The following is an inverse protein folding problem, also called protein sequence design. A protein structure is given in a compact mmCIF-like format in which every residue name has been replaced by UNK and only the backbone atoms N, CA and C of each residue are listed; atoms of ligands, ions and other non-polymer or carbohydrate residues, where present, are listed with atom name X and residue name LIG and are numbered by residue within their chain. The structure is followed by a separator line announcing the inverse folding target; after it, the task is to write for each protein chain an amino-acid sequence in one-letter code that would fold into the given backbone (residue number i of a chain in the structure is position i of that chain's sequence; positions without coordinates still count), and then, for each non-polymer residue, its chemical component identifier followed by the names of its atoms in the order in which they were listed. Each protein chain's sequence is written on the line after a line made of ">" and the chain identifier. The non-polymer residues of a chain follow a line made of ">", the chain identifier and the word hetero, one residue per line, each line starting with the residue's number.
data_IF_140171049895
#
_entry.id   IF_140171049895
#
_cell.length_a   1.000
_cell.length_b   1.000
_cell.length_c   1.000
_cell.angle_alpha   90.00
_cell.angle_beta   90.00
_cell.angle_gamma   90.00
#
_symmetry.space_group_name_H-M   'P 1'
#
loop_
_entity.id
_entity.type
_entity.pdbx_description
1 polymer ?
#
# COMPACT_ATOMS: atom_id res chain seq x y z
N UNK A 1 7.46 26.01 12.46
CA UNK A 1 7.34 25.05 11.72
C UNK A 1 7.39 24.48 12.02
N UNK A 2 7.36 24.39 12.20
CA UNK A 2 7.31 24.07 11.99
C UNK A 2 7.09 23.12 11.61
N UNK A 3 7.27 22.98 12.16
CA UNK A 3 7.16 22.24 11.93
C UNK A 3 6.54 21.32 11.71
N UNK A 4 6.00 21.75 11.09
CA UNK A 4 6.27 21.60 11.13
C UNK A 4 6.08 20.62 10.48
N UNK A 5 6.12 21.19 11.01
CA UNK A 5 6.25 20.70 10.14
C UNK A 5 6.42 19.70 9.44
N UNK A 6 6.62 20.46 9.48
CA UNK A 6 6.73 19.04 9.24
C UNK A 6 7.31 18.48 8.66
N UNK A 7 6.76 19.52 8.57
CA UNK A 7 6.81 19.01 7.62
C UNK A 7 7.53 18.23 6.44
N UNK A 8 7.22 18.89 7.07
CA UNK A 8 8.33 17.76 6.86
C UNK A 8 8.42 17.26 5.45
N UNK A 9 8.77 17.39 4.97
CA UNK A 9 9.25 16.73 3.25
C UNK A 9 9.11 15.67 3.28
N UNK A 10 9.60 14.45 4.55
CA UNK A 10 9.50 13.62 4.45
C UNK A 10 8.04 12.90 4.47
N UNK A 11 7.18 13.95 4.67
CA UNK A 11 5.97 13.60 4.70
C UNK A 11 5.31 12.65 3.10
N UNK A 12 6.46 12.83 2.27
CA UNK A 12 5.71 12.16 1.06
C UNK A 12 5.56 10.55 1.35
N UNK A 13 5.82 9.99 2.04
CA UNK A 13 5.60 8.22 2.18
C UNK A 13 5.17 8.19 3.42
N UNK A 14 3.76 8.02 3.58
CA UNK A 14 2.70 7.44 4.19
C UNK A 14 2.06 6.14 3.99
N UNK A 15 2.58 5.19 4.80
CA UNK A 15 1.88 4.14 4.95
C UNK A 15 0.09 3.83 4.78
N UNK A 16 -0.43 2.87 3.81
CA UNK A 16 -1.79 3.13 3.76
C UNK A 16 -1.65 1.35 4.13
N UNK A 17 -3.00 1.07 4.63
CA UNK A 17 -3.74 -0.29 4.66
C UNK A 17 -4.80 -0.83 3.50
N UNK A 18 -4.80 -2.12 3.78
CA UNK A 18 -5.39 -2.68 2.47
C UNK A 18 -6.74 -2.34 2.40
N UNK A 19 -7.82 -1.96 3.96
CA UNK A 19 -8.74 -1.00 3.32
C UNK A 19 -8.60 0.15 2.64
N UNK A 20 -8.18 0.57 2.98
CA UNK A 20 -7.56 1.92 2.18
C UNK A 20 -7.58 1.44 0.66
N UNK A 21 -6.52 0.53 0.17
CA UNK A 21 -6.08 0.63 -1.35
C UNK A 21 -7.29 0.06 -1.72
N UNK A 22 -8.55 -0.96 -1.05
CA UNK A 22 -9.32 -1.66 -1.44
C UNK A 22 -9.88 -0.12 -2.01
N UNK A 23 -10.23 0.73 -0.77
CA UNK A 23 -11.17 1.73 -1.42
C UNK A 23 -10.71 2.67 -2.43
N UNK A 24 -9.49 3.04 -2.45
CA UNK A 24 -8.79 4.29 -3.49
C UNK A 24 -8.87 3.34 -4.86
N UNK A 25 -8.63 2.10 -5.15
CA UNK A 25 -8.60 1.41 -6.67
C UNK A 25 -10.24 1.05 -6.47
N UNK A 26 -11.43 0.51 -5.89
CA UNK A 26 -12.33 -0.34 -5.76
C UNK A 26 -11.96 -1.71 -6.28
N UNK A 27 -10.74 -2.10 -6.34
CA UNK A 27 -10.46 -3.73 -6.43
C UNK A 27 -10.90 -4.21 -4.95
N UNK A 28 -11.58 -5.87 -5.03
CA UNK A 28 -11.16 -6.47 -3.60
C UNK A 28 -10.17 -7.09 -3.31
N UNK A 29 -10.19 -7.92 -1.95
CA UNK A 29 -8.89 -8.06 -2.03
C UNK A 29 -8.47 -8.87 -2.53
N UNK A 30 -9.06 -10.22 -3.10
CA UNK A 30 -8.64 -10.90 -4.11
C UNK A 30 -8.00 -10.33 -5.50
N UNK A 31 -8.75 -9.55 -6.16
CA UNK A 31 -8.23 -8.91 -6.80
C UNK A 31 -6.35 -7.86 -7.04
N UNK A 32 -6.62 -7.81 -5.41
CA UNK A 32 -5.27 -6.57 -5.05
C UNK A 32 -4.32 -7.61 -4.93
N UNK A 33 -4.78 -8.58 -4.40
CA UNK A 33 -3.35 -10.32 -4.49
C UNK A 33 -2.89 -10.38 -5.40
N UNK A 34 -3.83 -10.90 -6.37
CA UNK A 34 -3.21 -11.40 -7.64
C UNK A 34 -3.01 -10.58 -8.53
N UNK A 35 -2.89 -9.35 -8.52
CA UNK A 35 -2.43 -8.21 -9.29
C UNK A 35 -0.88 -8.35 -8.72
N UNK A 36 -0.90 -8.68 -7.03
CA UNK A 36 0.90 -8.42 -7.20
C UNK A 36 1.74 -9.45 -7.40
N UNK A 37 0.56 -10.32 -7.34
CA UNK A 37 1.41 -11.76 -7.86
C UNK A 37 1.80 -11.73 -9.47
N UNK A 38 0.82 -11.65 -10.24
CA UNK A 38 1.83 -11.27 -11.50
C UNK A 38 2.64 -9.46 -12.23
N UNK A 39 2.71 -8.92 -10.97
CA UNK A 39 3.22 -7.91 -10.96
C UNK A 39 2.55 -6.32 -11.58
N UNK A 40 1.63 -6.30 -11.45
CA UNK A 40 0.73 -5.30 -11.80
C UNK A 40 0.39 -4.56 -10.85
N UNK A 41 0.59 -4.45 -9.61
CA UNK A 41 0.35 -4.06 -8.70
C UNK A 41 1.44 -3.58 -7.77
N UNK A 42 1.89 -2.67 -7.24
CA UNK A 42 2.90 -2.33 -6.08
C UNK A 42 2.72 -3.24 -4.87
N UNK A 43 4.08 -3.88 -4.40
CA UNK A 43 3.84 -4.29 -3.40
C UNK A 43 3.85 -4.02 -2.06
N UNK A 44 2.85 -5.25 -1.37
CA UNK A 44 2.94 -4.31 0.38
C UNK A 44 4.18 -5.16 1.15
N UNK A 45 4.44 -4.24 1.66
CA UNK A 45 5.67 -4.70 2.82
C UNK A 45 5.01 -5.20 4.35
N UNK A 46 5.67 -5.56 5.17
CA UNK A 46 5.30 -5.97 6.44
C UNK A 46 5.44 -5.13 7.24
N UNK A 47 4.76 -4.57 7.92
CA UNK A 47 4.74 -3.06 9.34
C UNK A 47 5.90 -4.03 10.21
N UNK A 48 5.37 -5.28 10.65
CA UNK A 48 5.81 -6.16 12.07
C UNK A 48 7.08 -6.73 11.86
N UNK A 49 7.36 -7.62 12.73
CA UNK A 49 8.00 -8.52 12.44
C UNK A 49 7.66 -10.02 12.72
N UNK A 50 8.66 -10.86 11.95
CA UNK A 50 8.07 -11.87 11.96
C UNK A 50 6.76 -12.52 12.46
N UNK A 51 5.95 -13.25 12.01
CA UNK A 51 4.59 -14.15 12.51
C UNK A 51 4.83 -14.72 13.88
N UNK A 52 4.15 -15.28 15.04
CA UNK A 52 4.61 -16.20 15.74
C UNK A 52 4.42 -17.81 15.11
N UNK A 53 3.38 -17.47 14.20
CA UNK A 53 2.95 -19.13 13.68
C UNK A 53 3.34 -18.99 11.85
N UNK A 54 4.39 -19.60 11.73
CA UNK A 54 4.96 -19.61 10.53
C UNK A 54 3.79 -19.82 9.33
N UNK A 55 2.60 -20.51 9.74
CA UNK A 55 1.36 -20.66 9.03
C UNK A 55 0.45 -19.39 8.94
N UNK A 56 0.49 -18.22 9.51
CA UNK A 56 -0.74 -17.26 10.07
C UNK A 56 -0.38 -16.51 9.09
N UNK A 57 -1.43 -15.81 8.48
CA UNK A 57 -1.03 -14.65 7.57
C UNK A 57 -1.97 -13.32 8.41
N UNK A 58 -1.91 -12.50 8.35
CA UNK A 58 -1.75 -11.32 9.39
C UNK A 58 -2.17 -9.96 8.31
N UNK A 59 -3.03 -9.80 7.37
CA UNK A 59 -2.81 -8.80 6.80
C UNK A 59 -3.04 -7.64 7.40
N UNK A 60 -3.03 -7.32 8.78
CA UNK A 60 -3.14 -5.68 9.52
C UNK A 60 -1.77 -5.96 9.68
N UNK A 61 -0.57 -6.49 9.07
CA UNK A 61 0.39 -5.97 9.46
C UNK A 61 1.25 -6.05 8.32
N UNK A 62 0.57 -5.99 7.30
CA UNK A 62 1.18 -5.12 5.49
C UNK A 62 0.18 -3.62 5.52
N UNK A 63 1.37 -3.61 4.99
CA UNK A 63 0.45 -2.07 4.29
C UNK A 63 1.61 -1.73 2.97
N UNK A 64 0.69 -0.72 2.64
CA UNK A 64 1.57 0.05 1.39
C UNK A 64 1.96 1.21 0.90
N UNK A 65 3.35 1.88 0.58
CA UNK A 65 3.30 2.51 0.26
C UNK A 65 2.23 4.03 -0.29
N UNK A 66 1.81 4.79 0.36
CA UNK A 66 0.52 5.51 -0.56
C UNK A 66 0.87 6.12 -2.05
N UNK A 67 2.56 6.98 -1.83
CA UNK A 67 3.06 7.30 -3.12
C UNK A 67 2.83 6.22 -4.23
N UNK A 68 3.40 4.95 -3.96
CA UNK A 68 3.01 4.17 -5.28
C UNK A 68 1.93 3.49 -5.68
N UNK A 69 0.95 3.55 -4.74
CA UNK A 69 -0.37 3.33 -4.91
C UNK A 69 -0.91 4.27 -6.08
N UNK A 70 -0.88 5.66 -5.46
CA UNK A 70 -1.37 6.72 -6.48
C UNK A 70 -0.74 6.67 -7.48
N UNK A 71 0.56 6.70 -7.92
CA UNK A 71 1.41 6.55 -9.04
C UNK A 71 0.90 5.29 -10.02
N UNK A 72 0.20 4.38 -9.40
CA UNK A 72 -0.14 3.58 -10.07
C UNK A 72 -1.40 3.64 -10.88
N UNK A 73 -2.78 4.13 -9.58
CA UNK A 73 -3.29 4.68 -10.54
C UNK A 73 -3.18 6.09 -11.30
N UNK A 74 -2.57 6.91 -10.95
CA UNK A 74 -2.71 7.79 -12.21
C UNK A 74 -2.16 7.22 -13.32
N UNK A 75 -1.42 6.31 -13.68
CA UNK A 75 -0.26 5.71 -14.39
C UNK A 75 -1.51 4.75 -15.02
N UNK A 76 -2.95 4.29 -14.51
CA UNK A 76 -3.84 3.70 -15.48
C UNK A 76 -4.95 4.70 -16.50
N UNK A 77 -4.61 5.80 -15.61
CA UNK A 77 -5.83 6.78 -15.93
C UNK A 77 -4.92 7.28 -17.23
N UNK A 78 -3.66 7.69 -17.01
CA UNK A 78 -2.91 7.94 -18.41
C UNK A 78 -3.36 7.08 -19.53
N UNK A 79 -2.97 5.94 -19.28
CA UNK A 79 -3.07 5.03 -20.18
C UNK A 79 -4.66 4.08 -21.01
N UNK A 80 -5.25 4.47 -20.31
CA UNK A 80 -6.73 3.93 -20.68
C UNK A 80 -6.88 4.58 -22.25
#
# INVERSE_FOLDING_TARGET
>A
MDKSTQTTPNQKHRFIRLSEVMSRTGYGRTSIYRKMEDGSFPKSLKLGGPPKDPNEFDSRAIAWIEDEVDQWIESRIENR
#
